data_IF_640256481255
#
_entry.id   IF_640256481255
#
_cell.length_a   1.000
_cell.length_b   1.000
_cell.length_c   1.000
_cell.angle_alpha   90.00
_cell.angle_beta   90.00
_cell.angle_gamma   90.00
#
_symmetry.space_group_name_H-M   'P 1'
#
loop_
_entity.id
_entity.type
_entity.pdbx_description
1 polymer ?
#
# COMPACT_ATOMS: atom_id res chain seq x y z
N UNK A 1 15.15 -15.54 0.98
CA UNK A 1 13.65 -15.21 1.95
C UNK A 1 12.53 -15.24 0.42
N UNK A 2 11.63 -16.00 1.28
CA UNK A 2 10.72 -16.13 0.59
C UNK A 2 9.79 -14.71 0.17
N UNK A 3 8.92 -14.18 -0.72
CA UNK A 3 8.55 -13.38 -1.14
C UNK A 3 7.12 -13.19 -0.67
N UNK A 4 6.78 -12.25 -0.49
CA UNK A 4 5.42 -11.95 0.51
C UNK A 4 4.05 -11.14 -0.57
N UNK A 5 3.04 -11.21 -0.09
CA UNK A 5 2.21 -9.82 -0.73
C UNK A 5 1.64 -9.17 0.86
N UNK A 6 1.91 -8.26 0.83
CA UNK A 6 0.96 -7.77 1.66
C UNK A 6 -0.08 -7.34 1.88
N UNK A 7 -1.02 -7.19 2.17
CA UNK A 7 -2.30 -5.91 2.25
C UNK A 7 -2.97 -5.20 3.32
N UNK A 8 -2.62 -4.32 3.61
CA UNK A 8 -3.76 -3.09 4.39
C UNK A 8 -4.78 -2.44 4.34
N UNK A 9 -5.93 -3.49 4.68
CA UNK A 9 -6.84 -2.57 4.12
C UNK A 9 -7.97 -2.05 4.91
N UNK A 10 -9.17 -1.47 4.66
CA UNK A 10 -10.15 -0.63 5.85
C UNK A 10 -10.16 0.47 5.42
N UNK A 11 -11.32 0.92 6.22
CA UNK A 11 -11.85 2.32 6.00
C UNK A 11 -10.47 3.62 5.71
N UNK A 12 -10.84 4.77 5.80
CA UNK A 12 -10.41 5.98 6.16
C UNK A 12 -9.65 6.02 7.47
N UNK A 13 -8.65 6.68 7.93
CA UNK A 13 -8.11 7.04 8.75
C UNK A 13 -7.66 5.68 10.04
N UNK A 14 -7.77 4.12 9.02
CA UNK A 14 -7.81 2.84 9.84
C UNK A 14 -6.34 2.56 10.23
N UNK A 15 -5.19 3.51 9.76
CA UNK A 15 -4.33 2.86 10.27
C UNK A 15 -3.02 2.09 9.46
N UNK A 16 -4.02 1.85 8.22
CA UNK A 16 -3.28 1.82 6.95
C UNK A 16 -1.98 1.68 6.54
N UNK A 17 -1.40 3.14 6.57
CA UNK A 17 -0.12 3.60 6.09
C UNK A 17 0.95 3.16 7.17
N UNK A 18 0.57 3.49 8.60
CA UNK A 18 1.11 3.05 9.54
C UNK A 18 1.59 1.92 9.47
N UNK A 19 0.66 0.97 9.26
CA UNK A 19 0.83 -0.41 9.52
C UNK A 19 1.73 -1.27 8.36
N UNK A 20 1.70 -1.06 6.92
CA UNK A 20 1.87 -1.29 6.04
C UNK A 20 3.74 -0.06 6.32
N UNK A 21 4.10 1.15 7.07
CA UNK A 21 4.92 1.52 7.11
C UNK A 21 6.23 1.01 8.37
N UNK A 22 5.38 0.27 9.19
CA UNK A 22 5.94 -0.39 10.54
C UNK A 22 7.00 -1.86 9.96
N UNK A 23 6.01 -2.25 8.79
CA UNK A 23 6.48 -3.41 8.56
C UNK A 23 7.70 -3.26 6.80
N UNK A 24 7.76 -1.94 6.41
CA UNK A 24 8.43 -1.61 5.59
C UNK A 24 9.92 -1.28 6.46
N UNK A 25 9.89 -1.06 7.89
CA UNK A 25 10.72 -0.55 8.61
C UNK A 25 11.46 -1.53 9.37
N UNK A 26 10.68 -3.25 9.37
CA UNK A 26 11.05 -4.54 9.64
C UNK A 26 12.44 -4.93 8.57
N UNK A 27 11.37 -4.59 7.20
CA UNK A 27 12.44 -5.04 6.59
C UNK A 27 13.79 -4.45 5.91
N UNK A 28 13.45 -3.23 6.31
CA UNK A 28 15.44 -2.05 6.24
C UNK A 28 16.09 -2.98 7.40
N UNK A 29 15.46 -3.19 9.14
CA UNK A 29 16.07 -3.76 9.42
C UNK A 29 17.10 -4.85 9.47
N UNK A 30 16.27 -5.59 8.22
CA UNK A 30 16.74 -7.02 7.57
C UNK A 30 17.55 -6.25 6.64
N UNK A 31 18.28 -5.48 6.29
CA UNK A 31 18.85 -4.56 5.00
C UNK A 31 18.13 -4.79 3.21
N UNK A 32 16.98 -4.88 3.87
CA UNK A 32 15.96 -4.74 2.71
C UNK A 32 15.22 -3.37 2.46
N UNK A 33 16.01 -2.34 1.84
CA UNK A 33 14.91 -0.93 2.09
C UNK A 33 14.28 -0.76 0.67
N UNK A 34 12.56 -0.52 1.48
CA UNK A 34 12.00 -0.71 0.50
C UNK A 34 11.67 0.68 -0.63
N UNK A 35 11.28 0.04 -1.76
CA UNK A 35 10.98 1.33 -3.06
C UNK A 35 8.97 1.52 -2.49
N UNK A 36 8.72 3.05 -1.92
CA UNK A 36 7.54 3.27 -1.71
C UNK A 36 6.90 4.40 -2.91
N UNK A 37 5.78 4.25 -3.58
CA UNK A 37 4.86 4.65 -4.34
C UNK A 37 3.65 5.00 -3.90
N UNK A 38 3.33 5.93 -4.14
CA UNK A 38 2.04 7.02 -3.80
C UNK A 38 1.36 7.87 -5.13
N UNK A 39 -0.10 8.00 -5.05
CA UNK A 39 -0.44 8.55 -6.02
C UNK A 39 -0.27 9.82 -5.89
N UNK A 40 0.07 10.76 -8.02
CA UNK A 40 0.55 11.43 -7.59
C UNK A 40 -0.38 12.65 -7.52
N UNK A 41 -1.88 12.68 -7.03
CA UNK A 41 -3.05 13.14 -7.30
C UNK A 41 -3.48 12.98 -6.12
N UNK A 42 -2.80 12.60 -4.20
CA UNK A 42 -2.52 12.53 -3.44
C UNK A 42 -2.61 13.59 -2.81
N UNK A 43 -4.01 14.64 -2.72
CA UNK A 43 -3.84 16.26 -1.98
C UNK A 43 -3.73 16.40 -0.61
N UNK A 44 -3.89 14.95 -0.08
CA UNK A 44 -3.89 15.42 1.42
C UNK A 44 -2.70 15.57 2.05
N UNK A 45 -1.17 14.80 1.53
CA UNK A 45 -0.27 14.83 1.54
C UNK A 45 0.61 15.92 0.51
N UNK A 46 0.45 17.17 0.63
CA UNK A 46 1.64 18.45 0.23
C UNK A 46 2.87 17.68 -0.47
N UNK A 47 3.47 17.01 -0.16
CA UNK A 47 4.51 16.41 0.01
C UNK A 47 5.38 15.11 -0.77
N UNK A 48 6.44 14.74 -1.32
CA UNK A 48 6.55 13.61 -2.26
C UNK A 48 7.11 12.21 -0.90
N UNK A 49 6.14 12.69 0.54
CA UNK A 49 6.59 11.49 1.72
C UNK A 49 5.18 11.18 2.06
N UNK A 50 5.73 9.77 2.34
CA UNK A 50 4.43 9.12 3.09
C UNK A 50 4.45 9.42 4.97
N UNK A 51 2.47 9.99 4.95
CA UNK A 51 3.20 10.23 6.10
C UNK A 51 1.84 9.00 7.15
N UNK A 52 2.49 8.75 8.50
CA UNK A 52 1.68 8.05 9.14
C UNK A 52 0.94 8.54 10.36
N UNK A 53 -0.02 7.88 10.82
CA UNK A 53 -0.14 8.98 12.48
C UNK A 53 0.85 9.44 13.22
N UNK A 54 1.46 8.51 13.52
CA UNK A 54 2.81 8.67 14.69
C UNK A 54 3.94 9.74 14.18
N UNK A 55 3.67 10.40 12.92
CA UNK A 55 4.29 11.53 12.31
C UNK A 55 5.74 10.79 11.38
N UNK A 56 5.53 9.28 11.13
CA UNK A 56 6.88 8.58 10.77
C UNK A 56 6.37 9.37 9.33
N UNK A 57 7.84 9.30 8.25
CA UNK A 57 7.47 10.00 6.90
C UNK A 57 8.42 9.19 5.95
N UNK A 58 8.30 9.07 5.37
CA UNK A 58 9.00 8.27 4.46
C UNK A 58 8.82 8.65 3.16
N UNK A 59 10.29 8.41 2.27
CA UNK A 59 9.72 9.54 0.65
C UNK A 59 8.88 8.24 -0.12
N UNK A 60 8.82 8.81 -1.01
CA UNK A 60 7.83 8.02 -1.76
C UNK A 60 7.55 8.66 -3.29
N UNK A 61 7.74 7.70 -4.58
CA UNK A 61 7.59 8.66 -5.76
C UNK A 61 6.42 8.18 -6.28
N UNK A 62 5.67 9.50 -6.75
CA UNK A 62 4.63 9.89 -6.95
C UNK A 62 4.57 9.44 -8.74
N UNK A 63 3.55 8.50 -9.05
CA UNK A 63 3.04 8.05 -10.11
C UNK A 63 1.60 8.09 -10.20
N UNK A 64 0.96 8.01 -11.98
CA UNK A 64 -0.12 7.93 -12.23
C UNK A 64 -1.29 6.73 -12.62
N UNK A 65 0.17 5.62 -12.83
CA UNK A 65 -0.33 4.76 -13.40
C UNK A 65 0.61 3.53 -12.57
N UNK A 66 -0.14 2.41 -12.78
CA UNK A 66 0.74 1.09 -12.41
C UNK A 66 1.82 0.79 -13.47
N UNK A 67 1.52 1.03 -14.59
CA UNK A 67 2.80 0.97 -15.65
C UNK A 67 4.13 1.91 -15.01
N UNK A 68 3.89 2.81 -15.04
CA UNK A 68 4.98 3.78 -14.00
C UNK A 68 5.52 2.64 -12.89
N UNK A 69 5.13 2.06 -12.07
CA UNK A 69 5.66 1.54 -10.65
C UNK A 69 6.45 0.28 -11.66
N UNK A 70 5.69 -0.47 -12.26
CA UNK A 70 6.92 -1.27 -13.06
C UNK A 70 7.89 -0.90 -13.76
N UNK A 71 7.81 0.17 -14.45
CA UNK A 71 8.77 1.10 -15.12
C UNK A 71 10.17 1.29 -14.08
N UNK A 72 9.57 1.71 -13.26
CA UNK A 72 10.54 2.16 -12.61
C UNK A 72 11.11 1.11 -11.28
N UNK A 73 10.88 0.56 -11.21
CA UNK A 73 10.99 -1.12 -10.46
C UNK A 73 12.07 -1.47 -11.23
N UNK A 74 11.80 -1.59 -12.42
CA UNK A 74 12.62 -2.33 -13.52
C UNK A 74 13.84 -1.30 -13.98
N UNK A 75 14.12 -0.37 -13.62
CA UNK A 75 14.68 0.27 -13.99
C UNK A 75 15.78 0.73 -13.06
N UNK A 76 15.65 0.56 -11.67
CA UNK A 76 16.07 0.33 -10.66
C UNK A 76 17.00 -0.80 -10.42
N UNK A 77 16.25 -1.95 -10.30
CA UNK A 77 16.47 -3.15 -9.73
C UNK A 77 16.66 -4.10 -10.65
N UNK A 78 16.54 -3.82 -12.18
CA UNK A 78 16.40 -4.84 -12.99
C UNK A 78 15.70 -6.02 -12.68
N UNK A 79 16.43 -6.96 -12.61
CA UNK A 79 15.33 -9.00 -12.21
C UNK A 79 15.67 -8.84 -10.88
N UNK A 80 16.36 -8.15 -9.51
CA UNK A 80 16.81 -8.27 -8.85
C UNK A 80 15.85 -8.77 -7.66
N UNK A 81 15.08 -9.23 -6.80
CA UNK A 81 14.07 -9.12 -5.86
C UNK A 81 14.20 -8.47 -5.04
N UNK A 82 13.17 -7.55 -4.83
CA UNK A 82 13.48 -5.95 -3.62
C UNK A 82 12.02 -6.06 -3.12
N UNK A 83 11.74 -5.07 -2.24
CA UNK A 83 10.63 -4.84 -1.54
C UNK A 83 10.23 -3.36 -2.15
N UNK A 84 9.05 -3.39 -2.26
CA UNK A 84 7.67 -2.48 -3.50
C UNK A 84 6.72 -2.15 -2.14
N UNK A 85 6.55 -0.66 -1.82
CA UNK A 85 5.40 -0.44 -0.97
C UNK A 85 4.37 0.44 -1.86
N UNK A 86 3.12 0.02 -2.16
CA UNK A 86 2.29 1.37 -2.91
C UNK A 86 1.20 1.48 -1.75
N UNK A 87 1.25 3.11 -1.15
CA UNK A 87 0.24 3.46 -0.78
C UNK A 87 -0.63 4.17 -1.44
N UNK A 88 -2.27 4.21 -1.07
CA UNK A 88 -3.47 4.15 -1.91
C UNK A 88 -3.02 4.01 -3.24
N UNK A 89 -3.21 2.27 -2.85
CA UNK A 89 -3.06 1.87 -4.28
C UNK A 89 -4.55 2.04 -4.90
N UNK A 90 -5.84 1.87 -4.87
CA UNK A 90 -7.01 2.25 -5.50
C UNK A 90 -7.21 3.70 -6.27
N UNK A 91 -6.59 4.66 -5.83
CA UNK A 91 -6.15 5.53 -6.31
C UNK A 91 -5.39 5.36 -7.73
N UNK A 92 -4.41 4.81 -7.71
CA UNK A 92 -3.28 4.78 -8.70
C UNK A 92 -3.82 3.18 -10.29
N UNK A 93 -4.77 4.01 -11.10
CA UNK A 93 -4.88 3.27 -12.19
C UNK A 93 -3.94 2.20 -12.56
N UNK A 94 -4.42 0.59 -12.34
CA UNK A 94 -3.62 0.14 -12.92
C UNK A 94 -2.53 -1.10 -11.99
N UNK A 95 -2.58 -0.23 -10.53
CA UNK A 95 -1.81 -0.65 -9.51
C UNK A 95 -1.81 -2.12 -9.03
N UNK A 96 -3.27 -2.76 -9.10
CA UNK A 96 -3.81 -3.46 -8.94
C UNK A 96 -2.43 -4.90 -9.67
N UNK A 97 -2.72 -4.77 -11.72
CA UNK A 97 -1.96 -5.31 -12.12
C UNK A 97 -0.52 -5.21 -11.77
N UNK A 98 0.31 -4.40 -11.25
CA UNK A 98 1.30 -3.66 -11.45
C UNK A 98 1.77 -4.46 -10.39
N UNK A 99 1.04 -4.49 -9.12
CA UNK A 99 1.63 -5.10 -7.51
C UNK A 99 1.94 -7.02 -7.81
N UNK A 100 0.80 -7.83 -9.09
CA UNK A 100 0.34 -8.86 -8.75
C UNK A 100 1.97 -9.35 -10.14
N UNK A 101 1.95 -8.17 -11.09
CA UNK A 101 3.34 -8.82 -12.01
C UNK A 101 4.34 -8.82 -10.80
N UNK A 102 4.72 -7.86 -10.16
CA UNK A 102 6.01 -7.70 -9.60
C UNK A 102 5.81 -8.45 -8.34
N UNK A 103 4.92 -8.88 -7.89
CA UNK A 103 4.66 -10.11 -6.80
C UNK A 103 5.14 -11.48 -7.25
N UNK A 104 4.59 -11.88 -8.81
CA UNK A 104 5.15 -12.54 -9.76
C UNK A 104 6.32 -13.16 -10.13
N UNK A 105 7.28 -11.90 -10.43
CA UNK A 105 8.92 -11.76 -10.58
C UNK A 105 9.32 -12.00 -9.32
N UNK A 106 8.84 -11.92 -8.08
CA UNK A 106 9.80 -12.58 -7.16
C UNK A 106 9.96 -11.38 -6.13
N UNK A 107 9.53 -10.37 -6.75
CA UNK A 107 9.29 -9.23 -5.38
C UNK A 107 8.52 -10.00 -4.31
N UNK A 108 8.92 -8.86 -3.18
CA UNK A 108 8.11 -8.88 -1.49
C UNK A 108 6.84 -7.46 -2.13
N UNK A 109 6.08 -7.43 -2.27
CA UNK A 109 4.57 -6.18 -2.58
C UNK A 109 3.61 -5.95 -1.14
N UNK A 110 4.06 -4.89 -0.62
CA UNK A 110 3.03 -4.30 0.37
C UNK A 110 2.13 -3.05 -0.25
N UNK A 111 0.97 -3.47 -0.22
CA UNK A 111 -0.43 -2.40 -0.90
C UNK A 111 -1.00 -1.62 0.60
N UNK A 112 -0.91 -0.48 0.81
CA UNK A 112 -2.15 -0.13 1.86
C UNK A 112 -3.13 0.51 0.57
N UNK A 113 -4.53 0.00 1.28
CA UNK A 113 -5.85 0.44 0.21
C UNK A 113 -6.79 0.73 0.60
N UNK A 114 -8.38 1.20 0.16
CA UNK A 114 -9.32 1.07 0.75
C UNK A 114 -9.91 0.20 -0.35
N UNK A 115 -11.17 -0.53 0.70
CA UNK A 115 -11.41 -1.72 0.13
C UNK A 115 -12.72 -1.31 -0.57
N UNK A 116 -13.55 -0.53 0.03
CA UNK A 116 -14.52 0.11 -0.60
C UNK A 116 -14.81 1.36 -0.62
N UNK A 117 -15.64 1.88 -1.53
CA UNK A 117 -16.02 3.15 -1.85
C UNK A 117 -17.33 3.58 -0.84
N UNK A 118 -17.50 5.07 -1.19
CA UNK A 118 -18.08 5.74 0.35
C UNK A 118 -19.71 5.03 -0.23
N UNK A 119 -20.11 5.01 -1.47
CA UNK A 119 -21.29 4.12 -1.94
C UNK A 119 -21.22 2.45 -1.40
N UNK A 120 -20.56 1.85 -0.84
CA UNK A 120 -20.40 0.29 -0.99
C UNK A 120 -19.75 -0.91 -1.45
N UNK A 121 -19.10 0.41 -3.09
CA UNK A 121 -18.89 -0.51 -3.95
C UNK A 121 -17.35 -1.20 -3.74
N UNK A 122 -16.67 -1.61 -4.50
CA UNK A 122 -15.78 -2.44 -4.23
C UNK A 122 -14.59 -1.80 -5.29
N UNK A 123 -13.67 -1.44 -4.76
CA UNK A 123 -12.11 -0.35 -5.91
C UNK A 123 -11.96 -2.17 -6.71
N UNK A 124 -12.06 -1.80 -7.78
CA UNK A 124 -11.73 -2.99 -8.40
C UNK A 124 -10.06 -3.65 -8.55
N UNK A 125 -9.01 -2.41 -8.24
CA UNK A 125 -8.03 -2.13 -8.16
C UNK A 125 -7.67 -2.95 -6.86
N UNK A 126 -8.37 -2.82 -5.76
CA UNK A 126 -8.02 -3.73 -4.24
C UNK A 126 -8.68 -4.93 -4.57
N UNK A 127 -9.86 -5.38 -5.55
CA UNK A 127 -10.45 -6.57 -5.13
C UNK A 127 -9.45 -7.57 -6.13
N UNK A 128 -8.81 -7.07 -7.22
CA UNK A 128 -8.11 -8.11 -7.89
C UNK A 128 -6.43 -8.62 -7.52
N UNK A 129 -6.05 -7.74 -6.19
CA UNK A 129 -5.36 -8.53 -5.64
C UNK A 129 -5.20 -9.58 -4.39
N UNK A 130 -6.78 -9.42 -4.01
CA UNK A 130 -6.68 -10.55 -2.49
C UNK A 130 -6.42 -11.80 -2.65
N UNK A 131 -6.83 -12.45 -4.03
CA UNK A 131 -6.37 -13.97 -4.30
C UNK A 131 -4.17 -14.12 -4.42
N UNK A 132 -3.89 -13.19 -4.69
CA UNK A 132 -2.35 -13.00 -4.30
C UNK A 132 -1.98 -12.89 -3.17
N UNK A 133 -2.94 -12.12 -2.44
CA UNK A 133 -2.18 -11.72 -0.85
C UNK A 133 -1.55 -13.14 0.02
N UNK A 134 -0.58 -12.95 0.18
CA UNK A 134 -0.33 -14.12 1.88
C UNK A 134 -0.36 -13.17 2.92
N UNK A 135 -0.68 -12.60 3.00
CA UNK A 135 -0.96 -11.76 4.54
C UNK A 135 -2.41 -10.21 4.47
N UNK A 136 -3.00 -10.32 4.98
CA UNK A 136 -4.11 -9.26 4.37
C UNK A 136 -4.39 -8.57 5.94
N UNK A 137 -4.25 -7.57 6.30
CA UNK A 137 -4.72 -6.98 7.35
C UNK A 137 -6.27 -6.04 7.38
N UNK A 138 -6.89 -6.16 8.14
CA UNK A 138 -8.33 -5.63 8.25
C UNK A 138 -7.79 -4.31 8.93
N UNK A 139 -7.77 -2.90 8.72
CA UNK A 139 -7.26 -2.00 9.57
C UNK A 139 -8.97 -1.41 10.04
N UNK A 140 -9.35 -1.57 11.56
CA UNK A 140 -10.64 -0.62 11.61
C UNK A 140 -10.50 0.97 12.21
N UNK A 141 -11.61 1.52 11.61
CA UNK A 141 -11.32 2.92 11.58
C UNK A 141 -11.09 3.18 13.42
N UNK A 142 -11.04 4.86 13.80
CA UNK A 142 -10.82 4.75 15.06
C UNK A 142 -12.18 5.93 15.14
N UNK A 143 -12.87 5.60 15.82
CA UNK A 143 -13.87 6.89 16.54
C UNK A 143 -13.16 7.63 17.54
N UNK A 144 -13.19 8.94 16.98
CA UNK A 144 -12.52 10.40 17.76
C UNK A 144 -13.19 10.43 18.91
N UNK A 145 -14.96 10.35 19.21
CA UNK A 145 -15.67 10.67 20.37
C UNK A 145 -15.06 9.85 21.39
N UNK A 146 -15.05 8.66 20.97
CA UNK A 146 -15.71 7.23 22.03
C UNK A 146 -14.61 6.63 22.25
N UNK A 147 -13.51 6.91 21.03
CA UNK A 147 -12.42 5.72 21.16
C UNK A 147 -12.40 4.01 20.87
N UNK A 148 -13.38 4.14 20.56
CA UNK A 148 -13.46 2.95 19.94
C UNK A 148 -13.24 2.32 18.26
N UNK A 149 -12.79 1.26 18.38
CA UNK A 149 -12.95 1.08 16.45
C UNK A 149 -14.01 0.19 16.22
N UNK A 150 -14.01 0.95 14.68
CA UNK A 150 -14.91 -0.03 13.88
C UNK A 150 -14.50 -0.29 12.43
N UNK A 151 -15.36 -1.44 11.77
CA UNK A 151 -14.27 -1.39 10.34
C UNK A 151 -15.32 -1.11 9.73
N UNK A 152 -15.22 -0.82 8.21
CA UNK A 152 -15.89 -0.42 6.83
C UNK A 152 -17.53 -0.74 6.90
N UNK A 153 -17.57 -2.03 7.31
CA UNK A 153 -19.02 -3.28 7.68
C UNK A 153 -19.82 -2.45 8.71
N UNK A 154 -18.92 -2.24 9.87
CA UNK A 154 -19.75 -1.68 10.84
C UNK A 154 -20.33 -0.12 10.49
N UNK A 155 -19.75 0.71 9.63
CA UNK A 155 -19.99 1.97 9.71
C UNK A 155 -21.17 2.32 8.72
#
# INVERSE_FOLDING_TARGET
>A
MKHEFRMYVGPMFGGKTTRMLSQVERYSYMGEEALLFKPKVDERYETDSICSHTGVKQEAIRVEHGDDIQRIVSAIYGGTPSVIAIDEAFMIPGSGNAAIQLFTRGHTVLVASLQLSSDGSAYEETQMMFPYATYVAVCPAVDPLSCLLYTSDAA
#
